data_IF_952369021879
#
_entry.id   IF_952369021879
#
_cell.length_a   1.000
_cell.length_b   1.000
_cell.length_c   1.000
_cell.angle_alpha   90.00
_cell.angle_beta   90.00
_cell.angle_gamma   90.00
#
_symmetry.space_group_name_H-M   'P 1'
#
loop_
_entity.id
_entity.type
_entity.pdbx_description
1 polymer ?
#
# COMPACT_ATOMS: atom_id res chain seq x y z
N UNK A 1 6.59 -4.54 16.78
CA UNK A 1 7.13 -5.39 15.60
C UNK A 1 7.02 -6.67 15.83
N UNK A 2 7.57 -6.95 16.40
CA UNK A 2 7.94 -8.63 17.26
C UNK A 2 6.45 -9.51 17.73
N UNK A 3 5.48 -8.70 18.14
CA UNK A 3 4.12 -8.29 18.52
C UNK A 3 3.06 -8.71 17.82
N UNK A 4 3.39 -8.07 16.16
CA UNK A 4 2.64 -8.41 14.93
C UNK A 4 2.85 -10.00 13.98
N UNK A 5 4.34 -10.23 14.24
CA UNK A 5 4.60 -11.39 14.01
C UNK A 5 4.48 -12.64 15.01
N UNK A 6 4.24 -12.73 15.77
CA UNK A 6 3.67 -13.66 17.20
C UNK A 6 2.59 -13.55 16.48
N UNK A 7 1.64 -12.78 16.76
CA UNK A 7 0.12 -12.69 16.14
C UNK A 7 -0.48 -13.14 14.60
N UNK A 8 0.72 -13.44 13.80
CA UNK A 8 0.61 -14.17 12.87
C UNK A 8 1.15 -15.47 12.82
N UNK A 9 1.68 -15.70 13.70
CA UNK A 9 2.02 -17.49 13.79
C UNK A 9 0.57 -17.81 14.91
N UNK A 10 0.61 -17.49 15.61
CA UNK A 10 -0.87 -17.84 16.67
C UNK A 10 -2.28 -17.54 15.55
N UNK A 11 -2.38 -17.40 14.44
CA UNK A 11 -3.35 -17.08 13.57
C UNK A 11 -3.78 -17.61 12.20
N UNK A 12 -2.68 -18.77 11.96
CA UNK A 12 -2.47 -19.59 10.89
C UNK A 12 -3.64 -20.06 9.92
N UNK A 13 -5.12 -20.25 10.73
CA UNK A 13 -5.98 -20.17 10.21
C UNK A 13 -7.46 -19.35 10.19
N UNK A 14 -7.03 -18.13 10.14
CA UNK A 14 -7.31 -17.35 9.22
C UNK A 14 -6.86 -16.41 8.22
N UNK A 15 -6.03 -16.44 8.06
CA UNK A 15 -4.81 -15.62 6.83
C UNK A 15 -4.94 -15.64 5.81
N UNK A 16 -5.82 -16.66 5.20
CA UNK A 16 -6.21 -17.32 3.82
C UNK A 16 -6.72 -15.97 3.46
N UNK A 17 -6.02 -15.95 1.98
CA UNK A 17 -6.69 -14.64 1.29
C UNK A 17 -6.47 -13.42 1.30
N UNK A 18 -5.88 -13.20 2.70
CA UNK A 18 -5.74 -11.96 3.28
C UNK A 18 -4.24 -10.97 2.69
N UNK A 19 -4.80 -9.76 3.01
CA UNK A 19 -3.32 -8.88 2.59
C UNK A 19 -2.66 -8.43 3.70
N UNK A 20 -1.46 -8.48 3.90
CA UNK A 20 -1.07 -7.93 4.93
C UNK A 20 0.68 -6.82 4.10
N UNK A 21 0.58 -5.99 4.91
CA UNK A 21 1.29 -5.13 4.66
C UNK A 21 2.77 -4.78 5.93
N UNK A 22 3.66 -4.95 5.67
CA UNK A 22 5.31 -4.64 6.65
C UNK A 22 5.88 -3.72 5.78
N UNK A 23 6.34 -2.53 7.07
CA UNK A 23 7.19 -1.61 6.61
C UNK A 23 8.55 -2.73 7.07
N UNK A 24 9.13 -1.89 6.35
CA UNK A 24 10.80 -2.41 6.01
C UNK A 24 11.73 -1.04 6.25
N UNK A 25 13.11 -1.44 5.76
CA UNK A 25 14.14 -0.23 5.70
C UNK A 25 13.62 0.54 6.83
N UNK A 26 13.61 -0.03 7.99
CA UNK A 26 13.48 0.14 9.50
C UNK A 26 13.86 0.01 10.34
N UNK A 27 14.91 -1.15 10.03
CA UNK A 27 16.07 -1.85 10.84
C UNK A 27 17.08 -2.34 10.18
N UNK A 28 17.89 -3.14 10.77
CA UNK A 28 19.18 -3.68 9.86
C UNK A 28 18.71 -4.47 8.86
N UNK A 29 19.10 -4.41 7.38
CA UNK A 29 18.65 -5.43 6.50
C UNK A 29 18.75 -6.84 6.77
N UNK A 30 19.86 -7.23 7.56
CA UNK A 30 19.86 -8.87 7.83
C UNK A 30 18.82 -9.04 8.67
N UNK A 31 18.49 -8.35 9.44
CA UNK A 31 17.39 -8.25 10.61
C UNK A 31 16.15 -8.69 10.48
N UNK A 32 15.90 -7.84 8.78
CA UNK A 32 14.66 -7.79 8.06
C UNK A 32 14.32 -8.99 7.15
N UNK A 33 15.48 -9.37 6.52
CA UNK A 33 16.07 -10.77 5.67
C UNK A 33 15.20 -12.00 6.47
N UNK A 34 16.11 -11.94 7.98
CA UNK A 34 15.37 -13.25 8.56
C UNK A 34 13.95 -13.43 9.25
N UNK A 35 13.38 -11.70 9.38
CA UNK A 35 12.04 -11.99 9.65
C UNK A 35 11.49 -12.26 8.75
N UNK A 36 11.49 -12.04 7.15
CA UNK A 36 11.20 -12.20 6.09
C UNK A 36 10.41 -13.44 5.98
N UNK A 37 12.11 -14.58 5.98
CA UNK A 37 12.08 -15.72 6.28
C UNK A 37 11.44 -16.37 7.28
N UNK A 38 11.19 -16.22 8.41
CA UNK A 38 10.40 -16.42 9.47
C UNK A 38 8.82 -15.86 9.11
N UNK A 39 8.09 -14.96 8.25
CA UNK A 39 7.19 -14.78 8.65
C UNK A 39 6.24 -15.82 7.33
N UNK A 40 6.91 -16.00 6.11
CA UNK A 40 7.02 -16.60 4.54
C UNK A 40 7.01 -18.07 5.19
N UNK A 41 7.48 -18.34 6.61
CA UNK A 41 7.36 -19.92 6.89
C UNK A 41 5.89 -19.71 7.62
N UNK A 42 4.95 -18.96 8.08
CA UNK A 42 3.75 -18.80 8.16
C UNK A 42 2.55 -18.66 7.87
N UNK A 43 3.08 -17.76 6.70
CA UNK A 43 1.88 -16.88 5.81
C UNK A 43 1.83 -18.66 4.76
N UNK A 44 0.36 -18.38 4.78
CA UNK A 44 -0.23 -19.39 3.38
C UNK A 44 -0.08 -19.08 2.39
N UNK A 45 -0.25 -20.09 1.66
CA UNK A 45 0.36 -19.52 -0.10
C UNK A 45 -0.92 -18.55 -0.73
N UNK A 46 -2.06 -18.36 -0.26
CA UNK A 46 -3.17 -17.40 -0.53
C UNK A 46 -3.24 -16.39 0.20
N UNK A 47 -2.05 -15.95 0.87
CA UNK A 47 -1.95 -15.01 1.09
C UNK A 47 -1.24 -13.81 0.68
N UNK A 48 -1.07 -12.36 0.52
CA UNK A 48 -0.66 -11.69 0.08
C UNK A 48 -0.03 -10.63 0.58
N UNK A 49 1.32 -10.52 -0.01
CA UNK A 49 2.40 -9.60 1.19
C UNK A 49 2.72 -8.55 0.52
N UNK A 50 2.31 -6.72 0.97
CA UNK A 50 2.76 -5.82 0.27
C UNK A 50 4.08 -5.61 1.55
N UNK A 51 5.27 -5.12 0.94
CA UNK A 51 6.43 -4.55 1.71
C UNK A 51 6.46 -3.42 1.20
N UNK A 52 6.58 -2.07 2.30
CA UNK A 52 6.81 -0.31 2.42
C UNK A 52 7.95 -0.47 2.82
N UNK A 53 8.55 -0.08 1.82
CA UNK A 53 10.32 0.95 1.74
C UNK A 53 10.65 2.01 2.39
N UNK A 54 9.28 2.88 1.97
CA UNK A 54 9.37 4.12 2.03
C UNK A 54 10.77 4.67 1.68
N UNK A 55 10.68 4.84 0.64
CA UNK A 55 12.18 5.15 -0.01
C UNK A 55 13.19 4.97 0.53
N UNK A 56 13.46 3.69 1.54
CA UNK A 56 14.40 3.76 2.47
C UNK A 56 15.42 2.84 2.32
N UNK A 57 15.41 2.48 0.91
CA UNK A 57 16.41 1.02 0.20
C UNK A 57 17.40 1.94 -0.65
N UNK A 58 18.50 2.01 -0.89
CA UNK A 58 19.29 1.90 -2.17
C UNK A 58 18.69 0.78 -2.92
N UNK A 59 19.62 0.96 -4.86
CA UNK A 59 19.35 -0.10 -5.63
C UNK A 59 19.71 -1.18 -5.57
N UNK A 60 20.68 -1.14 -4.66
CA UNK A 60 21.45 -2.95 -4.47
C UNK A 60 20.36 -3.68 -3.16
N UNK A 61 20.19 -2.90 -2.55
CA UNK A 61 19.40 -3.66 -1.46
C UNK A 61 17.54 -3.96 -2.26
N UNK A 62 16.94 -3.06 -3.04
CA UNK A 62 15.69 -2.94 -3.17
C UNK A 62 16.05 -4.21 -4.35
N UNK A 63 17.51 -4.63 -5.06
CA UNK A 63 17.17 -5.46 -6.41
C UNK A 63 17.36 -6.90 -5.00
N UNK A 64 18.03 -6.88 -4.29
CA UNK A 64 18.40 -8.24 -3.55
C UNK A 64 17.09 -8.48 -2.82
N UNK A 65 16.26 -7.59 -2.24
CA UNK A 65 14.43 -8.06 -2.09
C UNK A 65 13.89 -8.50 -3.32
N UNK A 66 13.78 -8.00 -4.48
CA UNK A 66 12.98 -8.45 -5.15
C UNK A 66 13.27 -9.60 -5.86
N UNK A 67 14.61 -9.63 -6.13
CA UNK A 67 15.45 -11.09 -6.98
C UNK A 67 14.62 -11.85 -5.43
N UNK A 68 14.88 -11.82 -4.21
CA UNK A 68 14.68 -12.97 -3.33
C UNK A 68 13.00 -13.15 -3.16
N UNK A 69 12.25 -12.41 -3.33
CA UNK A 69 10.88 -12.40 -3.59
C UNK A 69 9.90 -12.42 -5.14
N UNK A 70 10.38 -12.48 -6.24
CA UNK A 70 10.05 -12.45 -7.54
C UNK A 70 9.48 -13.44 -8.34
N UNK A 71 9.41 -14.67 -7.15
CA UNK A 71 8.88 -15.77 -7.63
C UNK A 71 7.96 -16.47 -6.48
N UNK A 72 8.09 -15.31 -5.35
CA UNK A 72 7.34 -15.83 -4.17
C UNK A 72 5.67 -15.33 -4.36
N UNK A 73 4.60 -16.25 -4.99
CA UNK A 73 3.48 -16.03 -5.28
C UNK A 73 2.31 -15.12 -4.44
N UNK A 74 3.28 -15.03 -2.99
CA UNK A 74 2.50 -13.93 -2.04
C UNK A 74 2.84 -12.71 -2.10
N UNK A 75 3.87 -12.62 -3.00
CA UNK A 75 4.47 -11.00 -3.24
C UNK A 75 3.37 -10.16 -4.12
N UNK A 76 2.69 -9.44 -3.13
CA UNK A 76 1.52 -8.42 -3.91
C UNK A 76 2.73 -7.58 -4.62
N UNK A 77 3.60 -6.40 -4.04
CA UNK A 77 4.19 -5.57 -4.74
C UNK A 77 5.30 -5.17 -3.69
N UNK A 78 6.63 -4.94 -4.01
CA UNK A 78 7.44 -3.50 -3.03
C UNK A 78 6.94 -2.04 -3.29
N UNK A 79 6.57 -1.73 -2.43
CA UNK A 79 6.20 -0.23 -2.35
C UNK A 79 7.34 0.72 -2.21
N UNK A 80 7.25 1.75 -3.27
CA UNK A 80 7.93 2.99 -3.00
C UNK A 80 9.66 2.11 -2.07
N UNK A 81 10.21 1.32 -3.23
CA UNK A 81 11.35 0.91 -2.61
C UNK A 81 12.95 1.80 -2.96
N UNK A 82 12.90 2.63 -4.02
CA UNK A 82 13.77 3.84 -3.77
C UNK A 82 13.29 5.18 -3.30
N UNK A 83 14.59 6.12 -3.69
CA UNK A 83 13.98 7.35 -3.09
C UNK A 83 12.93 8.01 -4.86
N UNK A 84 12.15 8.72 -4.29
CA UNK A 84 11.41 9.56 -5.22
C UNK A 84 11.79 10.00 -6.81
N UNK A 85 13.10 10.44 -6.51
CA UNK A 85 13.84 10.79 -7.48
C UNK A 85 14.51 9.75 -8.54
N UNK A 86 14.70 8.82 -7.58
CA UNK A 86 15.47 7.70 -8.51
C UNK A 86 14.87 6.42 -9.66
N UNK A 87 13.61 7.74 -10.61
CA UNK A 87 12.87 7.08 -11.29
C UNK A 87 13.38 6.03 -12.37
N UNK A 88 14.81 5.99 -12.44
CA UNK A 88 15.16 4.81 -13.82
C UNK A 88 15.25 4.06 -12.52
N UNK A 89 16.07 3.83 -11.53
CA UNK A 89 15.72 2.72 -10.77
C UNK A 89 14.21 1.79 -9.98
N UNK A 90 13.49 2.61 -10.04
CA UNK A 90 12.24 2.50 -9.93
C UNK A 90 11.69 1.69 -11.29
N UNK A 91 11.93 2.11 -12.49
CA UNK A 91 11.82 1.09 -13.83
C UNK A 91 12.66 0.45 -14.03
N UNK A 92 14.03 0.05 -14.19
CA UNK A 92 14.41 -1.07 -13.85
C UNK A 92 13.77 -2.65 -12.19
N UNK A 93 13.46 -2.12 -11.98
CA UNK A 93 12.92 -2.65 -10.74
C UNK A 93 11.87 -3.19 -10.86
N UNK A 94 10.89 -3.21 -11.76
CA UNK A 94 9.95 -2.70 -12.14
C UNK A 94 9.57 -4.17 -13.17
N UNK A 95 10.89 -3.86 -14.17
CA UNK A 95 11.46 -5.08 -14.94
C UNK A 95 11.36 -6.37 -14.18
N UNK A 96 11.77 -6.64 -13.32
CA UNK A 96 12.21 -7.95 -12.21
C UNK A 96 10.91 -8.17 -11.72
N UNK A 97 10.24 -7.73 -10.93
CA UNK A 97 8.64 -7.88 -10.17
C UNK A 97 7.96 -7.05 -9.94
N UNK A 98 6.66 -6.92 -9.36
CA UNK A 98 5.90 -5.90 -9.05
C UNK A 98 6.12 -4.96 -8.10
N UNK A 99 6.18 -3.22 -8.87
CA UNK A 99 6.54 -2.48 -7.79
C UNK A 99 5.23 -1.60 -7.72
N UNK A 100 4.95 -1.07 -6.73
CA UNK A 100 3.65 0.21 -6.25
C UNK A 100 4.79 1.57 -6.18
N UNK A 101 4.21 2.49 -6.61
CA UNK A 101 4.69 4.34 -6.26
C UNK A 101 3.27 4.40 -5.37
N UNK A 102 4.48 4.76 -4.45
CA UNK A 102 3.39 6.06 -3.02
C UNK A 102 3.87 7.38 -3.01
N UNK A 103 4.81 7.39 -2.72
CA UNK A 103 5.42 8.95 -2.28
C UNK A 103 5.96 9.68 -3.53
N UNK A 104 6.24 8.89 -4.66
CA UNK A 104 6.85 9.37 -6.03
C UNK A 104 5.50 9.82 -6.66
N UNK A 105 4.49 9.25 -6.71
CA UNK A 105 2.97 9.64 -7.57
C UNK A 105 2.85 11.46 -6.45
N UNK A 106 2.96 11.70 -5.44
CA UNK A 106 2.84 12.44 -4.50
C UNK A 106 3.67 13.91 -5.14
N UNK A 107 5.25 13.08 -5.47
CA UNK A 107 5.91 14.39 -5.76
C UNK A 107 5.83 14.40 -7.24
N UNK A 108 5.08 13.55 -8.11
CA UNK A 108 5.16 13.81 -9.62
C UNK A 108 4.42 13.23 -10.17
N UNK A 109 2.76 13.67 -10.33
CA UNK A 109 1.73 13.79 -10.44
C UNK A 109 1.44 12.91 -11.45
N UNK A 110 2.47 12.99 -12.80
CA UNK A 110 2.66 12.75 -14.04
C UNK A 110 2.82 11.25 -14.19
N UNK A 111 3.36 11.14 -13.24
CA UNK A 111 3.34 9.22 -13.10
C UNK A 111 2.08 8.17 -12.96
N UNK A 112 1.48 9.17 -12.35
CA UNK A 112 -0.17 8.50 -11.95
C UNK A 112 -0.82 8.14 -13.50
N UNK A 113 -0.29 8.74 -15.02
CA UNK A 113 -0.45 8.55 -16.29
C UNK A 113 0.18 7.63 -17.32
N UNK A 114 1.66 7.75 -16.92
CA UNK A 114 3.03 7.31 -17.41
C UNK A 114 3.52 5.82 -16.35
N UNK A 115 3.23 5.51 -15.53
CA UNK A 115 3.77 4.49 -14.55
C UNK A 115 2.51 3.42 -15.00
N UNK A 116 3.49 1.88 -15.47
CA UNK A 116 2.46 1.07 -16.22
C UNK A 116 2.26 -0.28 -14.63
N UNK A 117 3.16 0.04 -13.42
CA UNK A 117 3.42 -0.64 -12.35
C UNK A 117 2.49 -0.28 -11.33
N UNK A 118 1.87 -0.62 -9.82
CA UNK A 118 0.88 -0.75 -9.15
C UNK A 118 0.95 1.03 -8.82
N UNK A 119 -0.01 1.70 -8.39
CA UNK A 119 0.35 3.17 -7.76
C UNK A 119 -0.95 2.86 -6.26
N UNK A 120 -0.15 3.62 -5.29
CA UNK A 120 -0.81 3.77 -4.45
C UNK A 120 -1.53 4.75 -4.07
N UNK A 121 -2.99 5.11 -4.59
CA UNK A 121 -3.85 6.34 -4.80
C UNK A 121 -4.41 6.67 -3.74
N UNK A 122 -4.25 7.66 -3.62
CA UNK A 122 -4.74 9.00 -1.98
C UNK A 122 -5.50 9.57 -2.33
N UNK A 123 -6.84 9.58 -2.78
CA UNK A 123 -7.98 10.32 -2.82
C UNK A 123 -7.79 11.89 -2.49
N UNK A 124 -7.51 11.83 -1.00
CA UNK A 124 -7.45 12.73 -0.43
C UNK A 124 -6.02 13.86 -1.02
N UNK A 125 -5.30 13.47 -1.85
CA UNK A 125 -3.57 14.35 -1.84
C UNK A 125 -4.13 14.62 -3.86
N UNK A 126 -4.84 14.28 -4.20
CA UNK A 126 -4.85 14.07 -5.72
C UNK A 126 -5.42 15.11 -6.18
N UNK A 127 -6.45 16.10 -5.52
CA UNK A 127 -7.21 17.05 -5.87
C UNK A 127 -8.58 16.49 -6.46
N UNK A 128 -8.74 16.36 -7.46
CA UNK A 128 -9.97 16.28 -8.25
C UNK A 128 -10.00 14.43 -7.92
N UNK A 129 -10.68 13.96 -7.29
CA UNK A 129 -11.35 12.72 -7.44
C UNK A 129 -12.16 12.03 -8.11
N UNK A 130 -12.68 12.34 -8.84
CA UNK A 130 -13.15 12.02 -10.21
C UNK A 130 -12.51 11.41 -11.20
N UNK A 131 -10.96 11.98 -11.27
CA UNK A 131 -10.12 10.62 -12.20
C UNK A 131 -10.00 9.70 -11.27
N UNK A 132 -9.51 9.57 -10.29
CA UNK A 132 -9.54 7.91 -9.80
C UNK A 132 -10.96 6.94 -10.01
N UNK A 133 -12.13 7.70 -9.65
CA UNK A 133 -13.83 7.18 -9.68
C UNK A 133 -13.46 6.27 -11.10
N UNK A 134 -13.28 7.50 -12.09
CA UNK A 134 -13.47 6.94 -13.70
C UNK A 134 -12.20 5.84 -13.65
N UNK A 135 -10.94 5.93 -13.60
CA UNK A 135 -10.19 4.58 -13.64
C UNK A 135 -10.74 3.37 -12.59
N UNK A 136 -11.20 3.45 -11.55
CA UNK A 136 -11.81 2.27 -10.76
C UNK A 136 -12.99 1.59 -11.79
N UNK A 137 -13.89 3.03 -12.09
CA UNK A 137 -15.37 2.08 -13.25
C UNK A 137 -14.77 1.73 -14.17
N UNK A 138 -13.49 2.24 -15.36
CA UNK A 138 -13.15 1.51 -16.67
C UNK A 138 -12.32 0.25 -15.84
N UNK A 139 -12.03 0.07 -15.18
CA UNK A 139 -11.33 -1.33 -14.61
C UNK A 139 -9.47 -1.02 -14.51
N UNK A 140 -9.58 -0.02 -14.58
CA UNK A 140 -7.84 0.73 -15.41
C UNK A 140 -6.91 -0.74 -14.12
N UNK A 141 -6.06 -1.88 -14.71
CA UNK A 141 -5.67 -1.90 -13.14
C UNK A 141 -4.19 -1.52 -12.32
N UNK A 142 -3.70 -1.93 -11.67
CA UNK A 142 -2.90 -1.73 -10.79
C UNK A 142 -3.20 -0.55 -9.77
N UNK A 143 -4.15 -0.22 -9.45
CA UNK A 143 -4.50 1.01 -8.60
C UNK A 143 -5.07 0.15 -7.80
N UNK A 144 -4.53 0.33 -6.31
CA UNK A 144 -5.18 0.16 -4.91
C UNK A 144 -5.35 1.64 -4.16
N UNK A 145 -6.73 2.00 -3.42
CA UNK A 145 -6.96 2.60 -2.48
C UNK A 145 -6.76 2.74 -1.49
N UNK A 146 -5.61 4.09 -0.78
CA UNK A 146 -5.18 3.94 0.44
C UNK A 146 -5.27 5.25 1.15
N UNK A 147 -5.61 5.23 2.27
CA UNK A 147 -5.52 6.62 3.61
C UNK A 147 -4.49 7.34 3.30
N UNK A 148 -4.46 8.76 3.33
CA UNK A 148 -4.16 9.66 3.57
C UNK A 148 -3.89 10.33 5.06
N UNK A 149 -5.03 9.61 6.37
CA UNK A 149 -5.41 9.80 7.46
C UNK A 149 -6.02 11.36 7.26
N UNK A 150 -7.36 11.27 6.29
CA UNK A 150 -8.20 12.59 6.18
C UNK A 150 -9.44 12.17 7.37
N UNK A 151 -9.94 13.77 7.16
CA UNK A 151 -10.97 14.10 7.75
C UNK A 151 -11.44 13.12 7.96
N UNK A 152 -12.92 12.72 8.61
CA UNK A 152 -14.20 11.81 8.30
C UNK A 152 -14.89 12.05 7.10
N UNK A 153 -15.08 13.25 6.85
CA UNK A 153 -15.67 13.26 5.56
C UNK A 153 -15.06 12.53 4.47
N UNK A 154 -13.51 13.20 4.39
CA UNK A 154 -12.45 12.68 3.46
C UNK A 154 -12.63 11.17 3.49
N UNK A 155 -12.73 10.44 5.00
CA UNK A 155 -12.28 9.20 4.84
C UNK A 155 -13.92 8.33 4.63
N UNK A 156 -15.08 9.15 4.18
CA UNK A 156 -16.32 8.40 4.17
C UNK A 156 -16.28 8.49 2.45
N UNK A 157 -15.80 9.27 1.47
CA UNK A 157 -15.48 9.40 0.27
C UNK A 157 -14.52 8.00 0.24
N UNK A 158 -13.31 8.31 0.92
CA UNK A 158 -12.41 6.86 0.96
C UNK A 158 -12.62 5.30 0.71
N UNK A 159 -13.83 5.13 1.80
CA UNK A 159 -14.52 3.76 1.90
C UNK A 159 -15.60 3.37 0.91
N UNK A 160 -16.12 4.29 0.19
CA UNK A 160 -16.67 4.86 -1.11
C UNK A 160 -16.10 4.42 -2.01
N UNK A 161 -15.01 4.65 -2.39
CA UNK A 161 -14.02 4.67 -3.45
C UNK A 161 -13.73 3.04 -3.68
N UNK A 162 -13.22 2.52 -2.12
CA UNK A 162 -12.66 0.88 -1.91
C UNK A 162 -14.39 0.10 -2.12
N UNK A 163 -14.67 0.27 -1.90
CA UNK A 163 -16.63 -0.26 -1.97
C UNK A 163 -16.28 -0.67 -3.35
N UNK A 164 -16.20 0.19 -4.06
CA UNK A 164 -16.74 0.76 -5.72
C UNK A 164 -15.53 -0.59 -6.22
N UNK A 165 -13.92 -0.20 -5.34
CA UNK A 165 -13.20 -1.29 -6.64
C UNK A 165 -13.15 -2.39 -6.18
N UNK A 166 -13.98 -3.14 -4.94
CA UNK A 166 -14.05 -4.35 -4.28
C UNK A 166 -14.96 -5.37 -4.92
N UNK A 167 -16.37 -3.77 -5.67
CA UNK A 167 -16.94 -4.69 -6.35
C UNK A 167 -16.96 -4.24 -8.21
N UNK A 168 -16.08 -3.79 -8.29
CA UNK A 168 -15.40 -3.41 -9.73
C UNK A 168 -14.39 -4.32 -10.27
N UNK A 169 -14.20 -4.25 -11.93
CA UNK A 169 -13.90 -5.39 -12.57
C UNK A 169 -11.82 -5.42 -12.39
N UNK A 170 -11.74 -4.74 -11.33
CA UNK A 170 -10.04 -4.88 -11.39
C UNK A 170 -10.10 -4.53 -9.45
N UNK A 171 -10.93 -5.59 -8.71
CA UNK A 171 -10.66 -5.32 -7.56
C UNK A 171 -9.47 -5.76 -6.65
N UNK A 172 -8.84 -4.58 -6.00
CA UNK A 172 -7.68 -4.82 -4.69
C UNK A 172 -8.27 -4.13 -3.50
N UNK A 173 -7.32 -4.89 -2.15
CA UNK A 173 -7.55 -5.18 -1.34
C UNK A 173 -7.01 -3.10 -0.93
N UNK A 174 -7.90 -2.66 -0.46
CA UNK A 174 -7.70 -1.36 0.07
C UNK A 174 -6.73 -1.11 1.45
N UNK A 175 -5.59 0.29 0.92
CA UNK A 175 -4.98 0.54 2.10
C UNK A 175 -5.08 1.41 3.47
N UNK A 176 -6.48 0.98 4.26
CA UNK A 176 -7.31 1.53 5.11
C UNK A 176 -6.97 1.65 6.45
N UNK A 177 -5.50 1.12 6.73
CA UNK A 177 -4.89 1.35 8.17
C UNK A 177 -6.26 1.37 9.08
N UNK A 178 -7.41 -0.02 9.78
CA UNK A 178 -7.98 0.39 10.34
C UNK A 178 -7.92 0.34 11.84
N UNK A 179 -6.98 0.11 11.84
CA UNK A 179 -6.06 0.14 13.76
C UNK A 179 -5.87 1.13 13.68
N UNK A 180 -5.11 2.73 12.51
CA UNK A 180 -4.38 3.66 13.02
C UNK A 180 -5.08 4.47 12.69
N UNK A 181 -7.01 4.30 13.01
CA UNK A 181 -7.74 6.05 12.77
C UNK A 181 -7.29 7.00 13.79
N UNK A 182 -6.82 8.31 13.23
CA UNK A 182 -6.55 9.33 14.21
C UNK A 182 -8.17 9.99 14.88
N UNK A 183 -8.01 10.07 16.09
CA UNK A 183 -8.76 10.78 17.32
C UNK A 183 -8.93 12.11 16.96
N UNK A 184 -10.13 12.61 17.65
CA UNK A 184 -10.73 14.29 17.74
C UNK A 184 -11.85 14.30 16.59
N UNK A 185 -12.56 15.70 16.91
CA UNK A 185 -13.87 15.72 16.13
C UNK A 185 -13.71 15.98 14.85
N UNK A 186 -12.25 15.89 14.30
CA UNK A 186 -11.79 16.19 12.44
C UNK A 186 -12.29 15.11 12.16
N UNK A 187 -11.90 13.66 12.93
CA UNK A 187 -12.26 12.41 12.51
C UNK A 187 -13.09 11.62 12.75
N UNK A 188 -14.16 12.51 12.94
CA UNK A 188 -15.47 11.95 13.38
C UNK A 188 -16.62 11.07 12.68
N UNK A 189 -16.73 10.33 12.71
CA UNK A 189 -18.28 9.75 11.40
C UNK A 189 -19.16 10.61 11.56
N UNK A 190 -19.27 11.71 12.20
CA UNK A 190 -20.84 12.80 12.11
C UNK A 190 -19.69 14.03 11.36
N UNK A 191 -20.50 13.67 10.56
CA UNK A 191 -20.04 15.35 9.08
C UNK A 191 -20.14 16.42 9.94
N UNK A 192 -20.98 16.86 10.67
CA UNK A 192 -21.49 18.00 11.52
C UNK A 192 -20.11 18.38 12.28
N UNK A 193 -20.11 17.20 12.99
CA UNK A 193 -18.62 17.05 14.33
C UNK A 193 -17.73 17.69 13.62
N UNK A 194 -17.43 17.07 12.06
CA UNK A 194 -15.83 17.12 11.50
C UNK A 194 -16.29 18.96 10.99
N UNK A 195 -17.23 19.63 10.49
CA UNK A 195 -17.17 20.67 9.89
C UNK A 195 -17.83 21.75 11.28
N UNK A 196 -18.02 21.55 12.18
CA UNK A 196 -17.60 22.54 13.20
C UNK A 196 -16.11 22.42 13.86
N UNK A 197 -15.51 21.60 13.75
CA UNK A 197 -13.96 21.59 14.18
C UNK A 197 -13.14 21.65 13.29
N UNK A 198 -13.32 22.24 12.01
CA UNK A 198 -12.67 22.70 10.83
C UNK A 198 -12.61 24.19 10.89
N UNK A 199 -13.88 24.47 11.42
CA UNK A 199 -14.13 25.97 11.13
C UNK A 199 -13.68 26.76 12.72
#
# INVERSE_FOLDING_TARGET
>A
MLTALEAVAESARGLEGRTFKWKVATEADSLERHLLDQLLQHLPPTARLRLDANAGWDRSTAQAWMQRLCDDPRLAWLEQPLAVDDQPGLEQLAVLGPVALDESLAYRPELRRSWKGWQVRRPALEGDPRVLLRELQAGVPQRMVSTAFETGIGRRWLEHLAGLQAQGPTPAAPGLAPGWTPSGALFSTNPELVWAAAV
#
